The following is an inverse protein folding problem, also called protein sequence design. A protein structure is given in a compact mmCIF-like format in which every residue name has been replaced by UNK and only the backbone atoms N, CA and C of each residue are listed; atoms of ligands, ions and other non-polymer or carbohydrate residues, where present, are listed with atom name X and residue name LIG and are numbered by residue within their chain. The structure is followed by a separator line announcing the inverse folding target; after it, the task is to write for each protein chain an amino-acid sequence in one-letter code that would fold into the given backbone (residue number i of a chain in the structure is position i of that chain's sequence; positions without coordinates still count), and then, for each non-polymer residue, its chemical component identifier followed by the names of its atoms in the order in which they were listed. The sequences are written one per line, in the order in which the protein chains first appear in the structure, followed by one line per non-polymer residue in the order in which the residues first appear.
data_IF_838578910848
#
_entry.id   IF_838578910848
#
_cell.length_a   1.000
_cell.length_b   1.000
_cell.length_c   1.000
_cell.angle_alpha   90.00
_cell.angle_beta   90.00
_cell.angle_gamma   90.00
#
_symmetry.space_group_name_H-M   'P 1'
#
loop_
_entity.id
_entity.type
_entity.pdbx_description
1 polymer ?
#
# COMPACT_ATOMS: atom_id res chain seq x y z
N UNK A 1 16.32 -30.65 -9.00
CA UNK A 1 16.57 -28.83 -8.58
C UNK A 1 17.67 -28.26 -9.22
N UNK A 2 17.35 -27.54 -10.35
CA UNK A 2 18.65 -27.35 -11.11
C UNK A 2 19.70 -26.02 -10.33
N UNK A 3 20.63 -26.15 -10.52
CA UNK A 3 21.17 -25.32 -9.74
C UNK A 3 21.08 -23.78 -9.54
N UNK A 4 21.26 -22.88 -8.86
CA UNK A 4 21.38 -21.42 -8.92
C UNK A 4 22.38 -20.87 -9.94
N UNK A 5 22.73 -20.81 -11.49
CA UNK A 5 23.34 -19.72 -11.71
C UNK A 5 23.01 -18.39 -11.62
N UNK A 6 24.43 -17.88 -11.32
CA UNK A 6 24.61 -16.66 -11.17
C UNK A 6 24.11 -15.73 -12.56
N UNK A 7 23.74 -14.45 -12.84
CA UNK A 7 24.02 -14.29 -14.40
C UNK A 7 25.29 -13.50 -14.41
N UNK A 8 26.04 -13.15 -13.29
CA UNK A 8 27.28 -12.67 -13.57
C UNK A 8 28.35 -12.99 -13.00
N UNK A 9 29.87 -13.05 -13.26
CA UNK A 9 30.69 -12.95 -12.88
C UNK A 9 30.97 -12.77 -11.25
N UNK A 10 31.59 -13.78 -10.62
CA UNK A 10 31.85 -13.12 -8.98
C UNK A 10 32.88 -12.11 -9.16
N UNK A 11 33.91 -11.57 -9.91
CA UNK A 11 34.77 -11.08 -9.86
C UNK A 11 34.03 -9.30 -9.50
N UNK A 12 32.74 -8.65 -9.45
CA UNK A 12 32.59 -7.82 -9.12
C UNK A 12 31.77 -7.21 -8.15
N UNK A 13 32.29 -6.38 -7.34
CA UNK A 13 31.95 -5.39 -5.77
C UNK A 13 30.67 -5.17 -6.04
N UNK A 14 30.27 -4.52 -7.04
CA UNK A 14 28.82 -4.03 -7.59
C UNK A 14 28.09 -4.76 -8.68
N UNK A 15 26.90 -4.38 -8.60
CA UNK A 15 26.34 -4.84 -9.99
C UNK A 15 24.88 -3.89 -10.20
N UNK A 16 24.62 -2.97 -11.38
CA UNK A 16 24.08 -2.55 -12.16
C UNK A 16 22.51 -3.29 -12.17
N UNK A 17 21.42 -2.62 -11.30
CA UNK A 17 20.26 -3.00 -11.06
C UNK A 17 19.31 -1.87 -12.15
N UNK A 18 18.04 -2.81 -12.56
CA UNK A 18 17.40 -1.66 -13.79
C UNK A 18 16.45 -2.13 -13.65
N UNK A 19 14.67 -1.87 -13.76
CA UNK A 19 13.92 -2.03 -13.70
C UNK A 19 13.37 -2.99 -15.21
N UNK A 20 13.06 -3.80 -15.12
CA UNK A 20 12.30 -4.92 -15.59
C UNK A 20 11.05 -4.67 -15.87
N UNK A 21 10.67 -3.79 -16.84
CA UNK A 21 8.75 -3.71 -17.29
C UNK A 21 8.38 -4.63 -18.07
N UNK A 22 6.99 -4.97 -17.70
CA UNK A 22 6.20 -6.31 -17.91
C UNK A 22 4.78 -5.51 -17.89
N UNK A 23 4.62 -5.36 -19.16
CA UNK A 23 2.68 -4.76 -18.83
C UNK A 23 1.91 -5.99 -18.29
N UNK A 24 2.10 -6.91 -18.57
CA UNK A 24 0.91 -7.77 -17.69
C UNK A 24 0.86 -8.21 -16.56
N UNK A 25 2.19 -8.59 -15.65
CA UNK A 25 2.62 -8.72 -14.74
C UNK A 25 2.31 -6.67 -13.99
N UNK A 26 2.84 -6.05 -14.52
CA UNK A 26 2.35 -4.38 -14.07
C UNK A 26 1.03 -4.45 -13.58
N UNK A 27 0.35 -4.92 -14.53
CA UNK A 27 -0.98 -4.83 -14.17
C UNK A 27 -1.70 -5.33 -13.25
N UNK A 28 -1.48 -6.13 -13.20
CA UNK A 28 -2.04 -7.66 -12.05
C UNK A 28 -1.23 -8.40 -11.16
N UNK A 29 0.16 -7.89 -11.33
CA UNK A 29 0.90 -8.47 -9.86
C UNK A 29 0.71 -7.85 -8.87
N UNK A 30 1.76 -7.85 -7.68
CA UNK A 30 1.53 -7.18 -6.25
C UNK A 30 3.20 -6.63 -6.15
N UNK A 31 2.73 -5.60 -5.62
CA UNK A 31 3.83 -5.21 -4.73
C UNK A 31 4.71 -6.08 -4.26
N UNK A 32 6.66 -6.01 -3.88
CA UNK A 32 7.23 -6.79 -3.16
C UNK A 32 7.06 -7.01 -1.71
N UNK A 33 6.74 -5.56 -1.23
CA UNK A 33 6.54 -5.31 -0.01
C UNK A 33 4.99 -5.59 0.14
N UNK A 34 3.78 -5.96 -0.58
CA UNK A 34 2.76 -6.09 0.05
C UNK A 34 2.49 -7.44 0.78
N UNK A 35 1.11 -7.52 1.53
CA UNK A 35 1.55 -8.95 2.62
C UNK A 35 0.97 -10.17 1.53
N UNK A 36 0.56 -9.97 0.29
CA UNK A 36 0.56 -11.28 -0.47
C UNK A 36 1.63 -11.84 -0.50
N UNK A 37 3.02 -11.03 -1.19
CA UNK A 37 3.94 -11.51 -1.35
C UNK A 37 4.65 -12.05 -0.18
N UNK A 38 4.53 -11.22 0.79
CA UNK A 38 4.84 -12.12 2.43
C UNK A 38 4.35 -13.01 2.78
N UNK A 39 3.16 -13.23 2.59
CA UNK A 39 2.16 -14.29 2.83
C UNK A 39 2.66 -15.64 2.06
N UNK A 40 1.90 -15.45 0.88
CA UNK A 40 2.04 -16.62 -0.17
C UNK A 40 3.68 -16.93 -1.08
N UNK A 41 4.77 -16.02 -1.05
CA UNK A 41 6.00 -16.20 -1.61
C UNK A 41 6.71 -16.71 -0.98
N UNK A 42 6.51 -16.16 0.01
CA UNK A 42 7.59 -16.12 1.45
C UNK A 42 8.37 -17.65 1.12
N UNK A 43 7.71 -19.09 1.32
CA UNK A 43 7.68 -20.11 1.39
C UNK A 43 8.59 -20.87 0.34
N UNK A 44 8.43 -20.14 -1.01
CA UNK A 44 8.98 -20.49 -2.32
C UNK A 44 10.41 -19.22 -2.61
N UNK A 45 10.67 -18.29 -1.63
CA UNK A 45 11.85 -17.85 -2.61
C UNK A 45 12.41 -17.40 -1.29
N UNK A 46 12.30 -17.79 -0.08
CA UNK A 46 12.74 -17.27 1.53
C UNK A 46 13.01 -16.31 2.01
N UNK A 47 13.12 -16.15 2.76
CA UNK A 47 13.38 -14.44 3.77
C UNK A 47 14.13 -13.96 3.31
N UNK A 48 15.67 -14.42 2.84
CA UNK A 48 16.54 -13.29 2.14
C UNK A 48 15.87 -13.26 1.02
N UNK A 49 15.87 -13.60 0.22
CA UNK A 49 15.39 -13.02 -1.34
C UNK A 49 14.04 -12.34 -1.30
N UNK A 50 13.03 -12.55 0.14
CA UNK A 50 12.31 -11.98 0.10
C UNK A 50 12.58 -10.25 0.10
N UNK A 51 13.44 -10.11 1.05
CA UNK A 51 13.83 -9.06 1.83
C UNK A 51 14.16 -8.30 0.80
N UNK A 52 15.05 -8.82 0.33
CA UNK A 52 16.32 -8.50 -0.71
C UNK A 52 15.52 -7.41 -2.01
N UNK A 53 14.48 -8.33 -2.39
CA UNK A 53 13.43 -7.82 -3.79
C UNK A 53 12.58 -6.32 -3.09
N UNK A 54 12.23 -6.47 -1.64
CA UNK A 54 11.65 -5.62 -1.08
C UNK A 54 12.75 -4.32 -1.05
N UNK A 55 13.98 -4.42 -0.58
CA UNK A 55 15.09 -3.04 -1.01
C UNK A 55 15.46 -2.47 -2.07
N UNK A 56 15.27 -3.73 -3.35
CA UNK A 56 15.37 -3.15 -4.67
C UNK A 56 14.16 -2.53 -5.00
N UNK A 57 13.45 -2.93 -5.11
CA UNK A 57 12.16 -2.24 -5.24
C UNK A 57 11.78 -0.88 -4.57
N UNK A 58 12.07 -0.44 -3.27
CA UNK A 58 12.80 0.80 -2.46
C UNK A 58 13.48 1.73 -3.42
N UNK A 59 14.38 1.02 -4.07
CA UNK A 59 15.66 1.83 -4.76
C UNK A 59 15.02 1.86 -5.87
N UNK A 60 14.70 0.88 -6.25
CA UNK A 60 14.07 1.87 -7.89
C UNK A 60 12.84 2.72 -7.67
N UNK A 61 12.05 2.77 -6.91
CA UNK A 61 11.19 4.05 -6.73
C UNK A 61 11.91 5.37 -6.53
N UNK A 62 13.54 5.04 -5.58
CA UNK A 62 14.08 6.33 -5.86
C UNK A 62 14.67 6.95 -6.99
N UNK A 63 15.51 5.80 -7.66
CA UNK A 63 16.23 5.86 -8.57
C UNK A 63 15.36 5.17 -9.84
N UNK A 64 14.24 5.80 -11.21
CA UNK A 64 13.66 4.66 -11.68
C UNK A 64 14.62 4.04 -12.52
N UNK A 65 15.68 4.85 -13.24
CA UNK A 65 16.48 4.68 -14.44
C UNK A 65 17.57 3.61 -13.52
N UNK A 66 17.35 3.28 -12.49
CA UNK A 66 18.53 1.97 -11.70
C UNK A 66 19.13 2.45 -10.91
N UNK A 67 20.37 1.56 -9.98
CA UNK A 67 21.11 2.25 -9.06
C UNK A 67 22.14 0.62 -9.31
N UNK A 68 23.12 1.24 -8.43
CA UNK A 68 24.12 0.29 -8.38
C UNK A 68 24.33 -0.06 -7.00
N UNK A 69 24.06 -1.33 -7.09
CA UNK A 69 24.09 -2.46 -5.75
C UNK A 69 25.65 -2.93 -5.29
N UNK A 70 26.01 -2.32 -4.66
CA UNK A 70 27.27 -2.74 -3.56
C UNK A 70 27.04 -4.11 -2.52
N UNK A 71 27.36 -5.04 -3.58
CA UNK A 71 27.09 -6.88 -2.57
C UNK A 71 27.41 -6.80 -1.56
N UNK A 72 28.70 -6.10 -1.06
CA UNK A 72 29.36 -6.46 0.29
C UNK A 72 28.33 -5.56 1.56
N UNK A 73 28.37 -4.63 0.71
CA UNK A 73 27.90 -3.49 1.57
C UNK A 73 25.99 -4.18 1.87
N UNK A 74 25.61 -4.25 0.94
CA UNK A 74 23.87 -4.80 0.99
C UNK A 74 23.48 -6.10 1.60
N UNK A 75 25.00 -7.06 1.34
CA UNK A 75 24.49 -8.07 2.01
C UNK A 75 25.02 -8.19 3.69
N UNK A 76 26.04 -7.11 4.10
CA UNK A 76 26.20 -6.73 5.31
C UNK A 76 24.69 -5.99 6.03
N UNK A 77 24.27 -4.86 5.45
CA UNK A 77 22.57 -4.20 5.85
C UNK A 77 21.49 -5.53 6.15
N UNK A 78 21.67 -6.92 5.25
CA UNK A 78 20.48 -7.70 5.44
C UNK A 78 21.23 -8.87 6.09
N UNK A 79 21.91 -8.73 7.14
CA UNK A 79 22.64 -9.64 7.97
C UNK A 79 23.24 -11.13 7.09
N UNK A 80 23.36 -10.90 6.02
CA UNK A 80 24.19 -11.97 4.76
C UNK A 80 25.27 -12.10 4.84
N UNK A 81 26.14 -12.86 4.66
CA UNK A 81 27.77 -13.10 4.26
C UNK A 81 27.57 -13.26 2.85
N UNK A 82 28.58 -12.85 2.31
CA UNK A 82 29.37 -12.91 1.27
C UNK A 82 30.27 -14.41 1.18
N UNK A 83 30.53 -15.04 2.16
CA UNK A 83 31.37 -15.83 2.44
C UNK A 83 30.54 -17.23 1.39
N UNK A 84 31.43 -17.82 0.90
CA UNK A 84 31.59 -19.40 0.03
C UNK A 84 31.44 -18.78 -1.73
N UNK A 85 31.33 -17.65 -2.08
CA UNK A 85 31.19 -17.20 -3.56
C UNK A 85 30.35 -17.49 -4.28
N UNK A 86 30.31 -18.19 -4.80
CA UNK A 86 28.70 -18.11 -5.67
C UNK A 86 27.52 -19.02 -4.61
N UNK A 87 28.31 -19.81 -3.98
CA UNK A 87 26.98 -20.10 -2.71
C UNK A 87 26.79 -19.42 -1.83
N UNK A 88 27.16 -18.30 -1.37
CA UNK A 88 27.20 -17.25 -0.56
C UNK A 88 25.83 -17.18 -0.25
N UNK A 89 25.15 -16.96 0.68
CA UNK A 89 23.57 -16.65 1.13
C UNK A 89 23.33 -15.33 0.72
N UNK A 90 23.63 -14.86 0.17
CA UNK A 90 23.31 -13.20 -0.51
C UNK A 90 23.48 -13.62 -2.07
N UNK A 91 24.25 -14.41 -2.77
CA UNK A 91 24.62 -14.24 -3.87
C UNK A 91 23.17 -15.56 -4.20
N UNK A 92 23.05 -17.01 -3.28
CA UNK A 92 21.80 -17.25 -3.30
C UNK A 92 20.77 -16.93 -3.56
N UNK A 93 20.44 -15.59 -2.58
CA UNK A 93 19.11 -15.06 -2.44
C UNK A 93 19.08 -13.74 -4.17
N UNK A 94 20.64 -13.77 -4.65
CA UNK A 94 20.18 -13.04 -5.93
C UNK A 94 19.51 -14.14 -6.96
N UNK A 95 20.77 -15.34 -6.84
CA UNK A 95 20.47 -16.51 -8.22
C UNK A 95 19.29 -16.74 -8.38
N UNK A 96 18.10 -16.98 -6.88
CA UNK A 96 17.02 -17.31 -6.47
C UNK A 96 16.04 -16.28 -6.99
N UNK A 97 16.14 -14.73 -7.45
CA UNK A 97 15.64 -13.82 -7.70
C UNK A 97 14.87 -14.55 -9.37
N UNK A 98 16.49 -15.21 -10.28
CA UNK A 98 16.63 -15.21 -11.67
C UNK A 98 15.56 -16.57 -11.18
N UNK A 99 15.91 -17.30 -11.09
CA UNK A 99 15.19 -19.10 -10.52
C UNK A 99 13.82 -18.79 -10.69
N UNK A 100 13.22 -17.95 -10.11
CA UNK A 100 11.59 -17.66 -9.82
C UNK A 100 11.21 -16.33 -10.84
N UNK A 101 12.09 -15.97 -12.24
CA UNK A 101 11.91 -15.48 -13.26
C UNK A 101 11.26 -13.36 -12.69
N UNK A 102 12.23 -13.46 -11.15
CA UNK A 102 11.97 -12.65 -10.47
C UNK A 102 13.05 -11.36 -11.28
N UNK A 103 14.09 -11.53 -12.16
CA UNK A 103 15.03 -10.79 -12.80
C UNK A 103 15.64 -11.89 -13.67
N UNK A 104 16.50 -11.28 -14.44
CA UNK A 104 17.14 -11.44 -15.75
C UNK A 104 18.24 -10.60 -15.39
N UNK A 105 19.41 -11.66 -16.16
CA UNK A 105 20.58 -11.02 -16.57
C UNK A 105 20.32 -9.66 -17.76
N UNK A 106 20.75 -8.50 -18.02
CA UNK A 106 20.78 -7.20 -18.55
C UNK A 106 22.17 -7.27 -18.86
N UNK A 107 23.05 -7.40 -19.28
CA UNK A 107 24.48 -7.43 -19.95
C UNK A 107 25.55 -7.89 -18.64
N UNK A 108 26.36 -7.57 -18.86
CA UNK A 108 27.57 -7.95 -17.79
C UNK A 108 27.45 -7.25 -16.91
N UNK A 109 27.38 -8.26 -15.44
CA UNK A 109 27.14 -6.95 -14.36
C UNK A 109 25.95 -6.06 -14.16
N UNK A 110 25.07 -7.09 -14.86
CA UNK A 110 23.83 -6.21 -14.55
C UNK A 110 22.59 -6.93 -14.62
N UNK A 111 21.76 -6.57 -14.08
CA UNK A 111 20.41 -7.10 -13.67
C UNK A 111 19.48 -6.42 -13.86
N UNK A 112 18.10 -6.92 -14.98
CA UNK A 112 17.09 -6.36 -14.58
C UNK A 112 15.78 -6.81 -13.64
N UNK A 113 15.05 -5.96 -12.84
CA UNK A 113 14.51 -6.58 -12.41
C UNK A 113 13.62 -6.44 -11.87
N UNK A 114 11.99 -7.19 -11.78
CA UNK A 114 10.52 -7.15 -11.98
C UNK A 114 10.36 -6.18 -10.79
N UNK A 115 9.74 -4.99 -11.01
CA UNK A 115 9.01 -4.01 -9.82
C UNK A 115 7.48 -4.62 -9.32
N UNK A 116 6.85 -5.96 -9.88
CA UNK A 116 6.31 -6.27 -9.60
C UNK A 116 5.75 -7.85 -9.71
N UNK A 117 5.41 -8.35 -8.51
CA UNK A 117 4.88 -9.77 -9.01
C UNK A 117 4.49 -10.49 -8.99
N UNK A 118 4.19 -11.56 -9.98
CA UNK A 118 3.23 -12.11 -9.91
C UNK A 118 2.11 -13.03 -9.00
N UNK A 119 0.79 -13.24 -9.64
CA UNK A 119 -0.16 -13.99 -8.48
C UNK A 119 0.84 -15.52 -8.59
N UNK A 120 0.73 -16.05 -7.49
CA UNK A 120 0.70 -17.40 -7.76
C UNK A 120 0.47 -18.77 -8.19
N UNK A 121 1.52 -19.18 -9.45
CA UNK A 121 0.79 -20.09 -10.34
C UNK A 121 0.12 -21.41 -9.64
N UNK A 122 -0.51 -22.00 -10.02
CA UNK A 122 -1.36 -23.23 -8.93
C UNK A 122 -0.19 -24.10 -8.99
N UNK A 123 0.77 -24.47 -10.29
CA UNK A 123 1.68 -25.62 -9.61
C UNK A 123 2.96 -24.95 -8.37
N UNK A 124 2.87 -23.53 -8.57
CA UNK A 124 3.35 -22.79 -7.17
C UNK A 124 2.61 -23.13 -5.74
N UNK A 125 1.62 -22.86 -6.01
CA UNK A 125 0.59 -22.97 -4.54
C UNK A 125 0.64 -24.33 -4.30
N UNK A 126 0.56 -25.75 -5.26
CA UNK A 126 0.11 -26.86 -4.49
C UNK A 126 1.97 -27.09 -3.75
N UNK A 127 2.38 -26.27 -3.97
CA UNK A 127 3.82 -26.99 -2.62
C UNK A 127 3.87 -25.83 -1.27
N UNK A 128 2.47 -24.92 -1.41
CA UNK A 128 2.60 -24.75 0.19
C UNK A 128 1.51 -25.59 0.88
N UNK A 129 1.79 -25.24 2.37
CA UNK A 129 0.94 -25.91 3.24
C UNK A 129 -0.47 -26.09 2.90
N UNK A 130 -1.63 -27.21 3.14
CA UNK A 130 -2.66 -26.68 2.71
C UNK A 130 -3.72 -25.56 3.32
N UNK A 131 -3.05 -24.78 4.40
CA UNK A 131 -3.73 -24.15 5.00
C UNK A 131 -3.35 -22.51 4.46
N UNK A 132 -2.49 -22.52 3.90
CA UNK A 132 -2.18 -21.64 3.08
C UNK A 132 -2.67 -21.51 1.59
N UNK A 133 -2.58 -22.67 0.92
CA UNK A 133 -3.77 -22.99 -0.25
C UNK A 133 -5.34 -22.34 0.13
N UNK A 134 -5.58 -22.85 1.57
CA UNK A 134 -7.15 -22.71 1.24
C UNK A 134 -7.07 -21.05 1.46
N UNK A 135 -6.47 -20.43 2.18
CA UNK A 135 -6.19 -18.59 2.54
C UNK A 135 -6.01 -18.27 1.26
N UNK A 136 -5.13 -18.44 -0.03
CA UNK A 136 -4.76 -17.81 -0.95
C UNK A 136 -6.01 -18.06 -2.01
N UNK A 137 -6.59 -19.32 -1.80
CA UNK A 137 -8.00 -19.51 -2.51
C UNK A 137 -9.03 -18.28 -2.56
N UNK A 138 -9.23 -18.14 -0.54
CA UNK A 138 -10.07 -17.07 -0.38
C UNK A 138 -9.60 -15.65 -0.57
N UNK A 139 -8.20 -15.23 0.04
CA UNK A 139 -7.89 -14.28 -0.33
C UNK A 139 -7.84 -13.82 -2.20
N UNK A 140 -8.14 -14.34 -3.25
CA UNK A 140 -8.06 -14.28 -4.71
C UNK A 140 -9.64 -14.30 -4.78
N UNK A 141 -10.53 -14.92 -4.26
CA UNK A 141 -11.95 -15.23 -4.47
C UNK A 141 -12.97 -13.59 -3.55
N UNK A 142 -11.32 -13.43 -2.77
CA UNK A 142 -12.38 -12.00 -1.86
C UNK A 142 -11.69 -10.70 -2.24
N UNK A 143 -10.43 -11.10 -3.17
CA UNK A 143 -10.15 -9.57 -3.15
C UNK A 143 -10.68 -9.78 -4.86
N UNK A 144 -11.73 -8.32 -5.16
CA UNK A 144 -12.30 -7.77 -6.20
C UNK A 144 -11.25 -7.72 -7.30
N UNK A 145 -11.04 -7.24 -8.60
CA UNK A 145 -9.98 -7.17 -9.62
C UNK A 145 -9.73 -5.96 -9.14
N UNK A 146 -8.40 -6.21 -8.18
CA UNK A 146 -7.76 -5.11 -7.67
C UNK A 146 -8.62 -3.43 -6.95
N UNK A 147 -8.34 -2.65 -6.67
CA UNK A 147 -9.78 -1.50 -5.63
C UNK A 147 -10.00 -1.32 -7.35
N UNK A 148 -11.89 -1.37 -7.52
CA UNK A 148 -12.48 -1.55 -8.79
C UNK A 148 -12.52 0.50 -8.77
N UNK A 149 -12.78 0.36 -10.16
CA UNK A 149 -12.41 1.96 -10.52
C UNK A 149 -13.20 3.01 -9.79
N UNK A 150 -14.54 2.58 -8.93
CA UNK A 150 -15.17 3.36 -7.71
C UNK A 150 -14.25 3.72 -6.09
N UNK A 151 -13.73 2.18 -6.10
CA UNK A 151 -12.89 2.11 -4.51
C UNK A 151 -11.80 3.38 -4.72
N UNK A 152 -11.14 3.57 -5.95
CA UNK A 152 -9.94 3.92 -5.82
C UNK A 152 -10.56 5.78 -6.41
N UNK A 153 -11.63 6.04 -7.00
CA UNK A 153 -12.28 6.88 -6.76
C UNK A 153 -12.68 7.78 -5.41
N UNK A 154 -13.66 6.84 -4.68
CA UNK A 154 -13.47 6.50 -3.25
C UNK A 154 -12.42 7.26 -2.21
N UNK A 155 -11.35 6.36 -2.48
CA UNK A 155 -9.85 7.10 -1.92
C UNK A 155 -9.59 8.04 -2.14
N UNK A 156 -9.53 8.25 -3.65
CA UNK A 156 -8.82 9.73 -4.20
C UNK A 156 -9.84 10.79 -3.64
N UNK A 157 -11.21 10.85 -3.72
CA UNK A 157 -11.83 11.69 -2.79
C UNK A 157 -11.79 12.09 -1.71
N UNK A 158 -11.29 10.69 -0.49
CA UNK A 158 -11.11 11.15 0.80
C UNK A 158 -9.55 11.94 1.30
N UNK A 159 -8.61 11.30 0.48
CA UNK A 159 -7.47 12.12 0.29
C UNK A 159 -7.27 13.34 -0.27
N UNK A 160 -8.33 14.24 -1.35
CA UNK A 160 -8.81 15.18 -1.59
C UNK A 160 -9.26 15.93 -0.30
N UNK A 161 -10.07 15.47 0.56
CA UNK A 161 -10.93 16.44 1.24
C UNK A 161 -9.77 16.43 2.42
N UNK A 162 -8.95 14.90 2.97
CA UNK A 162 -8.23 15.54 4.07
C UNK A 162 -7.28 16.42 3.55
N UNK A 163 -6.58 16.39 2.73
CA UNK A 163 -5.94 17.79 2.49
C UNK A 163 -6.27 19.12 2.57
N UNK A 164 -7.87 19.37 2.07
CA UNK A 164 -8.10 20.56 2.42
C UNK A 164 -8.98 20.54 3.68
N UNK A 165 -8.43 19.66 4.64
CA UNK A 165 -9.09 19.92 6.36
C UNK A 165 -7.78 20.33 6.66
N UNK A 166 -6.96 19.64 6.37
CA UNK A 166 -5.39 19.84 6.87
C UNK A 166 -5.04 21.38 6.05
N UNK A 167 -5.59 22.24 5.66
CA UNK A 167 -5.42 23.58 4.94
C UNK A 167 -4.93 23.89 4.02
N UNK A 168 -4.51 22.81 2.73
CA UNK A 168 -3.59 22.76 1.82
C UNK A 168 -4.33 23.43 0.92
N UNK A 169 -4.21 24.73 -0.15
CA UNK A 169 -4.60 25.10 -1.20
C UNK A 169 -5.63 23.96 -2.08
N UNK A 170 -6.36 24.15 -2.69
CA UNK A 170 -6.93 23.40 -3.93
C UNK A 170 -5.93 22.66 -4.82
N UNK A 171 -4.88 23.97 -5.46
CA UNK A 171 -3.84 23.58 -6.06
C UNK A 171 -2.73 22.73 -5.66
N UNK A 172 -2.24 22.94 -4.47
CA UNK A 172 -1.26 22.25 -3.32
C UNK A 172 -1.61 20.90 -3.63
N UNK A 173 -3.01 20.52 -3.29
CA UNK A 173 -3.26 19.46 -2.51
C UNK A 173 -3.65 18.44 -4.23
N UNK A 174 -4.18 18.90 -5.31
CA UNK A 174 -4.18 18.39 -6.66
C UNK A 174 -3.09 17.81 -7.02
N UNK A 175 -1.60 18.79 -6.94
CA UNK A 175 -0.55 18.57 -7.25
C UNK A 175 0.20 17.51 -6.16
N UNK A 176 -0.38 17.45 -4.68
CA UNK A 176 0.02 16.51 -4.25
C UNK A 176 -0.48 15.09 -4.14
N UNK A 177 -2.16 14.77 -4.93
CA UNK A 177 -2.48 13.72 -5.62
C UNK A 177 -1.50 13.22 -6.66
N UNK A 178 -1.39 14.21 -7.37
CA UNK A 178 -0.66 13.46 -8.72
C UNK A 178 0.39 13.39 -8.20
N UNK A 179 1.54 13.65 -7.04
CA UNK A 179 2.60 12.85 -6.74
C UNK A 179 2.52 11.73 -6.23
N UNK A 180 1.35 11.38 -5.36
CA UNK A 180 0.47 9.93 -4.82
C UNK A 180 0.43 8.85 -6.07
N UNK A 181 0.53 9.50 -6.89
CA UNK A 181 0.30 8.76 -8.52
C UNK A 181 -1.08 8.36 -9.00
N UNK A 182 -2.25 9.55 -8.29
CA UNK A 182 -3.45 9.10 -8.44
C UNK A 182 -3.75 9.78 -9.88
N UNK A 183 -4.03 9.46 -10.83
CA UNK A 183 -4.28 9.78 -12.00
C UNK A 183 -4.97 11.12 -12.36
N UNK A 184 -4.69 11.84 -13.46
CA UNK A 184 -4.84 13.32 -13.83
C UNK A 184 -6.54 13.65 -13.29
N UNK A 185 -7.22 12.46 -14.60
CA UNK A 185 -8.48 12.81 -14.58
C UNK A 185 -9.37 12.52 -13.20
N UNK A 186 -9.09 11.89 -12.33
CA UNK A 186 -9.61 11.37 -10.85
C UNK A 186 -9.13 11.97 -9.70
N UNK A 187 -7.68 13.27 -10.21
CA UNK A 187 -7.39 13.87 -8.72
C UNK A 187 -8.18 15.29 -9.25
N UNK A 188 -8.12 15.46 -10.41
CA UNK A 188 -9.25 16.98 -10.80
C UNK A 188 -11.07 16.40 -10.13
N UNK A 189 -11.45 15.44 -10.73
CA UNK A 189 -12.38 14.92 -9.97
C UNK A 189 -12.68 14.84 -8.44
N UNK A 190 -11.78 14.25 -7.94
CA UNK A 190 -11.59 14.42 -6.70
C UNK A 190 -11.73 15.79 -5.39
N UNK A 191 -10.86 16.29 -6.15
CA UNK A 191 -11.20 17.98 -5.81
C UNK A 191 -11.88 18.98 -6.20
N UNK A 192 -12.94 18.27 -7.20
CA UNK A 192 -13.48 19.36 -7.51
C UNK A 192 -14.94 18.36 -6.50
N UNK A 193 -14.80 17.33 -6.25
CA UNK A 193 -16.03 16.47 -5.04
C UNK A 193 -15.99 17.43 -3.57
N UNK A 194 -14.07 17.47 -3.34
CA UNK A 194 -14.32 17.58 -2.01
C UNK A 194 -14.16 19.50 -1.68
N UNK A 195 -14.09 19.86 -2.59
CA UNK A 195 -14.55 21.39 -2.27
C UNK A 195 -15.95 21.81 -2.45
N UNK A 196 -17.07 20.91 -3.11
CA UNK A 196 -18.32 21.15 -3.18
C UNK A 196 -18.74 21.06 -1.52
N UNK A 197 -18.22 19.69 -1.31
CA UNK A 197 -18.54 19.25 -0.04
C UNK A 197 -17.75 20.13 1.52
N UNK A 198 -16.93 20.87 1.36
CA UNK A 198 -16.31 21.88 2.08
C UNK A 198 -17.12 22.98 2.21
N UNK A 199 -17.48 23.33 0.92
CA UNK A 199 -18.30 24.75 1.14
C UNK A 199 -19.87 24.59 1.44
N UNK A 200 -20.55 23.40 0.87
CA UNK A 200 -21.85 22.96 1.89
C UNK A 200 -21.87 22.92 3.30
N UNK A 201 -20.61 22.07 4.08
CA UNK A 201 -20.15 22.31 5.26
C UNK A 201 -19.96 24.41 5.70
N UNK A 202 -19.18 24.88 4.92
CA UNK A 202 -19.33 26.36 5.75
C UNK A 202 -20.55 26.87 5.21
N UNK A 203 -21.11 26.80 4.27
CA UNK A 203 -22.63 27.29 4.64
C UNK A 203 -23.57 26.97 5.55
N UNK A 204 -23.51 25.62 5.82
CA UNK A 204 -24.15 25.39 7.45
C UNK A 204 -23.58 25.92 8.66
N UNK A 205 -22.58 25.46 8.84
CA UNK A 205 -22.11 26.44 9.78
C UNK A 205 -22.29 28.03 10.10
N UNK A 206 -22.26 28.85 8.62
CA UNK A 206 -22.49 30.42 8.62
C UNK A 206 -24.20 30.18 8.42
N UNK A 207 -25.16 29.42 8.37
CA UNK A 207 -26.29 29.45 8.45
C UNK A 207 -26.46 29.27 10.11
N UNK A 208 -25.92 28.59 10.76
CA UNK A 208 -25.57 28.05 11.88
C UNK A 208 -25.53 28.71 13.33
N UNK A 209 -24.53 30.11 12.85
CA UNK A 209 -23.87 31.36 13.21
C UNK A 209 -24.60 32.63 13.04
N UNK A 210 -25.73 31.87 12.24
CA UNK A 210 -26.57 33.26 11.63
C UNK A 210 -27.80 33.39 12.63
N UNK A 211 -27.90 32.41 13.20
CA UNK A 211 -29.48 32.40 13.95
C UNK A 211 -28.97 32.58 15.46
N UNK A 212 -28.22 33.83 15.75
CA UNK A 212 -27.81 34.14 17.10
C UNK A 212 -29.02 35.45 17.33
N UNK A 213 -29.81 34.97 17.78
CA UNK A 213 -30.47 36.12 19.36
C UNK A 213 -30.95 37.04 18.80
N UNK A 214 -32.43 37.89 18.85
CA UNK A 214 -32.49 39.26 19.50
C UNK A 214 -33.03 39.39 20.84
N UNK A 215 -32.12 39.68 21.43
CA UNK A 215 -32.17 40.49 22.30
C UNK A 215 -32.65 41.36 22.73
N UNK A 216 -34.06 41.47 23.21
CA UNK A 216 -35.22 42.12 23.60
C UNK A 216 -36.64 42.21 24.53
N UNK A 217 -35.86 41.90 25.91
CA UNK A 217 -36.77 41.86 27.22
C UNK A 217 -38.58 42.36 26.86
N UNK A 218 -39.27 41.81 27.80
CA UNK A 218 -40.45 42.14 28.53
C UNK A 218 -41.90 42.36 27.88
N UNK A 219 -42.14 40.71 28.41
CA UNK A 219 -43.36 40.46 29.55
C UNK A 219 -44.28 39.19 29.93
N UNK A 220 -44.56 38.78 31.14
CA UNK A 220 -44.96 38.02 31.63
C UNK A 220 -45.91 38.77 32.55
N UNK A 221 -46.93 38.70 33.23
CA UNK A 221 -47.02 36.97 33.40
C UNK A 221 -48.32 36.19 33.61
N UNK A 222 -48.40 34.99 33.50
CA UNK A 222 -50.04 34.00 33.81
C UNK A 222 -49.87 32.89 33.79
N UNK A 223 -50.31 32.34 34.92
CA UNK A 223 -50.58 31.67 35.89
C UNK A 223 -50.29 29.92 35.05
N UNK A 224 -49.58 29.13 36.52
CA UNK A 224 -50.01 27.75 37.20
C UNK A 224 -50.53 26.70 36.46
N UNK A 225 -50.09 25.84 36.16
CA UNK A 225 -50.87 24.21 36.90
C UNK A 225 -49.67 23.14 37.12
N UNK A 226 -49.64 22.88 38.05
CA UNK A 226 -48.55 21.60 39.08
C UNK A 226 -49.10 20.23 38.95
N UNK A 227 -47.61 19.34 37.81
CA UNK A 227 -47.68 18.05 39.07
C UNK A 227 -48.00 17.08 38.35
N UNK A 228 -47.79 15.83 38.45
CA UNK A 228 -46.35 15.20 39.39
C UNK A 228 -45.89 14.49 38.79
N UNK A 229 -44.33 13.81 39.26
CA UNK A 229 -43.84 12.73 38.42
C UNK A 229 -43.78 11.61 39.14
N UNK A 230 -44.14 10.55 38.69
CA UNK A 230 -44.17 8.88 39.44
C UNK A 230 -42.33 8.57 39.80
N UNK A 231 -42.02 7.99 40.93
CA UNK A 231 -41.05 7.81 41.79
C UNK A 231 -40.43 6.27 40.93
N UNK A 232 -38.78 6.85 41.33
CA UNK A 232 -38.10 5.42 41.15
C UNK A 232 -38.25 4.71 42.38
N UNK A 233 -37.72 3.37 41.91
CA UNK A 233 -37.49 2.23 43.20
C UNK A 233 -38.33 1.24 43.19
N UNK A 234 -37.53 -0.22 43.57
CA UNK A 234 -36.39 -0.73 43.74
C UNK A 234 -36.02 -2.06 43.00
N UNK A 235 -34.64 -2.43 43.01
CA UNK A 235 -34.35 -4.07 43.25
C UNK A 235 -35.28 -5.26 44.12
N UNK A 236 -35.39 -6.28 43.48
CA UNK A 236 -35.27 -7.08 44.37
C UNK A 236 -34.97 -8.65 43.37
N UNK A 237 -34.31 -8.93 43.94
CA UNK A 237 -33.51 -10.79 43.77
C UNK A 237 -34.45 -11.89 43.24
N UNK A 238 -33.93 -13.06 43.30
CA UNK A 238 -34.30 -14.01 43.29
C UNK A 238 -35.30 -14.55 41.89
N UNK A 239 -34.18 -15.48 41.14
CA UNK A 239 -34.41 -17.17 41.44
C UNK A 239 -33.40 -17.38 40.04
#
# INVERSE_FOLDING_TARGET
MSRPTLPFDLTLDRIRVTPWHDPVVEAVGYDPRSPYVERFWLALLGPSTTLLLRRIAAALEVEPDGFDLELDETAKAIGLGMRGGTNGPFLRAIARTGQFHLSRPDGPGALAVRTRISGLTHHQLERLPPSLQAEHRRWVGAAPEGPTAEERRTRARRLALSLLELGETPEAAEVQLHRWKVHPAMAHEAMRWALARTGERRSLVAAADGDGMPTGMSDAPGLATRRPRPATGPADDAA
#
